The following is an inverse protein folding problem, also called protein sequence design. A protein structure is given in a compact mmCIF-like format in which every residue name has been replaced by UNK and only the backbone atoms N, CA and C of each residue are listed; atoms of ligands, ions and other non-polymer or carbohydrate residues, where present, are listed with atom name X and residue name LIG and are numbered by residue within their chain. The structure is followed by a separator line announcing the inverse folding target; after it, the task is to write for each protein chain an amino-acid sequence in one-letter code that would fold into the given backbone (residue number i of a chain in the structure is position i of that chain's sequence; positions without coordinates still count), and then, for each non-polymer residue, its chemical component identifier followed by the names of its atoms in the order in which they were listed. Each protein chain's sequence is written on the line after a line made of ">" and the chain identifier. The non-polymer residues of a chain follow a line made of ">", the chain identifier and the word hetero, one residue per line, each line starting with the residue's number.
data_IF_813513344197
#
_entry.id   IF_813513344197
#
_cell.length_a   1.000
_cell.length_b   1.000
_cell.length_c   1.000
_cell.angle_alpha   90.00
_cell.angle_beta   90.00
_cell.angle_gamma   90.00
#
_symmetry.space_group_name_H-M   'P 1'
#
loop_
_entity.id
_entity.type
_entity.pdbx_description
1 polymer ?
#
# COMPACT_ATOMS: atom_id res chain seq x y z
N UNK A 1 11.69 -35.65 -25.50
CA UNK A 1 11.80 -34.61 -25.84
C UNK A 1 10.71 -33.56 -24.98
N UNK A 2 11.08 -32.23 -24.11
CA UNK A 2 9.82 -31.54 -23.91
C UNK A 2 9.94 -30.29 -24.61
N UNK A 3 8.94 -29.73 -25.18
CA UNK A 3 8.76 -28.53 -25.80
C UNK A 3 9.32 -27.35 -25.34
N UNK A 4 10.04 -26.43 -25.57
CA UNK A 4 9.86 -25.09 -24.60
C UNK A 4 8.70 -24.20 -24.20
N UNK A 5 8.34 -23.96 -23.10
CA UNK A 5 6.66 -23.12 -23.33
C UNK A 5 7.27 -21.60 -23.32
N UNK A 6 6.83 -21.09 -24.52
CA UNK A 6 6.74 -19.85 -24.93
C UNK A 6 6.44 -18.23 -24.11
N UNK A 7 7.71 -17.87 -23.97
CA UNK A 7 7.34 -16.80 -23.51
C UNK A 7 6.70 -15.65 -23.98
N UNK A 8 5.35 -15.49 -23.03
CA UNK A 8 4.84 -14.53 -23.66
C UNK A 8 5.19 -12.85 -23.01
N UNK A 9 5.53 -12.18 -24.55
CA UNK A 9 6.29 -10.82 -24.67
C UNK A 9 5.21 -9.83 -24.40
N UNK A 10 5.13 -9.62 -23.55
CA UNK A 10 3.80 -8.57 -23.16
C UNK A 10 4.38 -7.19 -23.61
N UNK A 11 4.16 -7.40 -25.17
CA UNK A 11 4.12 -5.86 -25.88
C UNK A 11 3.11 -4.84 -25.13
N UNK A 12 4.03 -3.20 -24.25
CA UNK A 12 2.99 -2.32 -23.85
C UNK A 12 2.08 -1.64 -25.05
N UNK A 13 0.78 -1.91 -24.80
CA UNK A 13 0.15 -1.38 -25.72
C UNK A 13 0.17 -0.08 -26.15
N UNK A 14 0.73 0.54 -26.81
CA UNK A 14 0.38 2.37 -27.12
C UNK A 14 -0.38 2.66 -27.61
N UNK A 15 -1.08 3.42 -26.77
CA UNK A 15 -2.38 3.60 -27.20
C UNK A 15 -1.61 4.62 -28.11
N UNK A 16 -2.79 4.87 -29.33
CA UNK A 16 -2.63 6.18 -30.22
C UNK A 16 -4.03 6.35 -31.28
N UNK A 17 -3.98 7.11 -31.79
CA UNK A 17 -5.09 7.08 -32.54
C UNK A 17 -5.33 6.36 -33.61
N UNK A 18 -4.43 5.51 -34.12
CA UNK A 18 -4.66 4.34 -35.04
C UNK A 18 -4.96 3.15 -34.20
N UNK A 19 -4.78 3.22 -32.97
CA UNK A 19 -5.27 1.88 -32.38
C UNK A 19 -6.93 1.90 -32.49
N UNK A 20 -7.63 0.60 -33.71
CA UNK A 20 -8.66 0.94 -33.48
C UNK A 20 -9.70 -0.57 -32.66
N UNK A 21 -10.61 -0.90 -32.50
CA UNK A 21 -11.66 -2.15 -31.29
C UNK A 21 -11.57 -2.58 -33.15
N UNK A 22 -11.54 -4.14 -33.14
CA UNK A 22 -12.05 -5.05 -33.62
C UNK A 22 -12.91 -6.30 -33.52
N UNK A 23 -14.04 -7.18 -33.79
CA UNK A 23 -14.32 -8.09 -33.16
C UNK A 23 -14.21 -9.18 -34.41
N UNK A 24 -13.10 -10.16 -33.81
CA UNK A 24 -12.37 -11.17 -34.76
C UNK A 24 -11.77 -10.65 -36.01
N UNK A 25 -12.20 -10.74 -37.26
CA UNK A 25 -11.43 -10.40 -38.08
C UNK A 25 -11.98 -8.54 -38.80
N UNK A 26 -13.02 -8.47 -38.53
CA UNK A 26 -13.54 -6.93 -38.41
C UNK A 26 -13.21 -5.76 -37.65
N UNK A 27 -12.71 -4.82 -38.55
CA UNK A 27 -11.88 -3.93 -37.24
C UNK A 27 -13.32 -3.12 -37.80
N UNK A 28 -13.09 -1.71 -36.34
CA UNK A 28 -14.06 -1.18 -36.40
C UNK A 28 -13.60 0.82 -36.56
N UNK A 29 -14.35 1.71 -37.15
CA UNK A 29 -13.64 2.77 -37.19
C UNK A 29 -13.60 3.56 -35.99
N UNK A 30 -14.18 3.19 -34.82
CA UNK A 30 -13.84 3.89 -33.70
C UNK A 30 -12.52 3.53 -33.00
N UNK A 31 -11.68 4.43 -32.47
CA UNK A 31 -10.40 4.27 -32.07
C UNK A 31 -10.06 3.99 -30.45
N UNK A 32 -9.60 3.33 -29.85
CA UNK A 32 -9.40 3.44 -28.46
C UNK A 32 -9.03 4.57 -27.89
N UNK A 33 -8.72 5.55 -28.14
CA UNK A 33 -8.86 7.15 -28.52
C UNK A 33 -9.84 7.48 -27.85
N UNK A 34 -10.78 7.57 -29.07
CA UNK A 34 -11.98 7.76 -29.33
C UNK A 34 -12.96 7.59 -28.36
N UNK A 35 -12.75 6.07 -27.59
CA UNK A 35 -13.62 5.58 -26.31
C UNK A 35 -12.90 6.58 -25.47
N UNK A 36 -11.47 6.86 -24.84
CA UNK A 36 -10.93 7.47 -23.74
C UNK A 36 -11.67 8.74 -23.36
N UNK A 37 -11.40 9.15 -24.83
CA UNK A 37 -11.99 10.80 -24.76
C UNK A 37 -13.68 10.82 -24.11
N UNK A 38 -14.56 9.60 -25.19
CA UNK A 38 -15.86 10.03 -24.67
C UNK A 38 -16.23 9.44 -23.57
N UNK A 39 -15.48 8.22 -22.52
CA UNK A 39 -15.79 7.34 -21.84
C UNK A 39 -15.02 7.98 -20.38
N UNK A 40 -14.26 9.33 -20.56
CA UNK A 40 -13.23 10.11 -19.34
C UNK A 40 -12.99 11.02 -20.06
N UNK A 41 -14.13 12.15 -20.70
CA UNK A 41 -13.77 13.35 -21.06
C UNK A 41 -14.00 14.70 -20.21
N UNK A 42 -14.56 14.16 -18.87
CA UNK A 42 -14.06 15.14 -18.23
C UNK A 42 -13.42 14.91 -16.90
N UNK A 43 -12.12 15.05 -16.77
CA UNK A 43 -11.42 14.85 -15.22
C UNK A 43 -12.15 15.59 -14.00
N UNK A 44 -13.45 16.38 -13.99
CA UNK A 44 -14.24 16.81 -12.99
C UNK A 44 -15.26 16.40 -12.71
N UNK A 45 -15.34 15.14 -13.46
CA UNK A 45 -16.20 13.83 -12.72
C UNK A 45 -15.38 13.05 -10.84
N UNK A 46 -16.21 12.85 -10.31
CA UNK A 46 -15.63 12.38 -9.11
C UNK A 46 -14.89 11.27 -9.33
N UNK A 47 -15.82 10.58 -9.87
CA UNK A 47 -14.86 8.97 -9.68
C UNK A 47 -13.26 9.27 -10.41
N UNK A 48 -13.54 9.69 -11.60
CA UNK A 48 -12.32 10.29 -12.62
C UNK A 48 -11.00 10.61 -11.78
N UNK A 49 -11.99 11.50 -11.03
CA UNK A 49 -11.11 12.81 -10.26
C UNK A 49 -10.29 11.96 -8.95
N UNK A 50 -10.74 11.07 -8.47
CA UNK A 50 -10.48 10.09 -7.43
C UNK A 50 -9.61 9.17 -7.96
N UNK A 51 -9.73 8.43 -8.58
CA UNK A 51 -8.51 7.61 -9.49
C UNK A 51 -7.48 8.56 -9.95
N UNK A 52 -7.66 9.78 -10.45
CA UNK A 52 -6.25 10.47 -10.70
C UNK A 52 -5.15 11.04 -9.43
N UNK A 53 -5.79 10.94 -8.35
CA UNK A 53 -5.82 11.47 -7.17
C UNK A 53 -4.80 10.57 -6.96
N UNK A 54 -5.40 9.38 -6.52
CA UNK A 54 -4.75 7.59 -6.18
C UNK A 54 -3.49 7.53 -7.05
N UNK A 55 -3.54 7.82 -8.45
CA UNK A 55 -2.49 7.65 -9.24
C UNK A 55 -1.26 8.66 -8.69
N UNK A 56 -1.13 9.98 -8.89
CA UNK A 56 -0.89 10.98 -8.30
C UNK A 56 -0.08 10.44 -7.11
N UNK A 57 -0.78 10.35 -6.18
CA UNK A 57 -0.19 9.87 -4.58
C UNK A 57 0.73 8.70 -4.37
N UNK A 58 0.40 8.08 -5.09
CA UNK A 58 1.14 6.42 -5.21
C UNK A 58 2.35 6.56 -5.91
N UNK A 59 2.71 7.01 -7.41
CA UNK A 59 3.65 7.57 -7.75
C UNK A 59 4.85 8.76 -7.25
N UNK A 60 4.36 10.07 -6.37
CA UNK A 60 4.89 11.34 -5.75
C UNK A 60 5.56 9.95 -4.55
N UNK A 61 4.68 9.21 -3.57
CA UNK A 61 5.42 8.47 -2.85
C UNK A 61 6.18 7.17 -3.11
N UNK A 62 5.88 7.21 -3.96
CA UNK A 62 6.79 5.86 -4.85
C UNK A 62 8.32 6.88 -5.18
N UNK A 63 8.40 7.78 -5.68
CA UNK A 63 9.63 8.81 -6.02
C UNK A 63 10.28 9.40 -4.50
N UNK A 64 9.41 9.43 -3.61
CA UNK A 64 10.22 9.65 -2.22
C UNK A 64 9.90 8.13 -1.23
N UNK A 65 10.23 7.28 -1.62
CA UNK A 65 9.70 6.13 -1.08
C UNK A 65 11.01 5.91 -0.30
N UNK A 66 12.76 6.48 -0.96
CA UNK A 66 14.01 6.69 0.39
C UNK A 66 13.46 7.06 1.08
N UNK A 67 12.99 8.55 1.35
CA UNK A 67 12.85 9.46 1.85
C UNK A 67 12.02 9.11 3.43
N UNK A 68 10.67 8.42 3.10
CA UNK A 68 9.56 7.21 3.35
C UNK A 68 10.66 6.40 5.03
N UNK A 69 10.95 5.65 3.92
CA UNK A 69 11.32 4.19 4.39
C UNK A 69 12.78 3.66 5.06
N UNK A 70 13.73 4.42 4.23
CA UNK A 70 15.26 3.84 3.59
C UNK A 70 15.81 4.19 5.41
N UNK A 71 15.20 4.99 6.33
CA UNK A 71 15.91 4.64 7.57
C UNK A 71 15.46 3.45 8.41
N UNK A 72 13.91 3.41 8.36
CA UNK A 72 13.86 1.84 8.77
C UNK A 72 13.73 0.77 8.67
N UNK A 73 14.26 0.86 7.00
CA UNK A 73 14.92 -0.86 6.68
C UNK A 73 16.61 -0.81 7.13
N UNK A 74 17.50 0.08 7.70
CA UNK A 74 18.55 0.11 8.05
C UNK A 74 18.67 0.01 9.79
N UNK A 75 17.31 0.38 10.29
CA UNK A 75 17.46 0.03 11.79
C UNK A 75 17.02 -0.84 11.83
N UNK A 76 15.93 -1.84 11.28
CA UNK A 76 15.37 -3.07 11.41
C UNK A 76 16.17 -4.03 10.97
N UNK A 77 16.83 -4.41 9.35
CA UNK A 77 17.39 -5.13 9.14
C UNK A 77 18.61 -4.95 9.04
N UNK A 78 19.01 -6.13 7.89
CA UNK A 78 20.70 -6.23 7.52
C UNK A 78 20.78 -5.52 6.29
N UNK A 79 19.30 -5.31 5.61
CA UNK A 79 19.83 -4.78 4.05
C UNK A 79 20.26 -3.37 4.35
N UNK A 80 20.74 -3.13 3.30
CA UNK A 80 21.36 -1.74 2.94
C UNK A 80 21.11 -1.12 1.39
N UNK A 81 19.72 -0.79 1.23
CA UNK A 81 19.86 -0.49 -0.22
C UNK A 81 20.40 0.83 -0.58
N UNK A 82 20.70 0.48 -2.26
CA UNK A 82 21.37 1.64 -2.32
C UNK A 82 20.05 3.04 -2.42
N UNK A 83 20.63 4.57 -2.97
CA UNK A 83 19.75 5.04 -3.22
C UNK A 83 19.29 5.06 -4.61
N UNK A 84 17.50 4.87 -4.39
CA UNK A 84 16.65 5.14 -5.22
C UNK A 84 15.92 3.33 -5.49
N UNK A 85 16.91 2.30 -4.93
CA UNK A 85 16.52 0.67 -4.73
C UNK A 85 15.30 0.46 -4.48
N UNK A 86 15.14 0.92 -3.46
CA UNK A 86 13.67 1.06 -2.94
C UNK A 86 12.09 1.42 -3.64
N UNK A 87 12.34 2.76 -4.55
CA UNK A 87 11.18 3.10 -5.47
C UNK A 87 11.43 2.36 -6.62
N UNK A 88 12.90 1.96 -6.72
CA UNK A 88 12.97 1.02 -8.42
C UNK A 88 11.79 -0.35 -8.14
N UNK A 89 12.31 -1.28 -6.72
CA UNK A 89 11.30 -2.12 -6.57
C UNK A 89 9.81 -2.21 -6.39
N UNK A 90 9.57 -1.12 -6.03
CA UNK A 90 7.74 -0.49 -5.91
C UNK A 90 7.58 -0.48 -7.56
N UNK A 91 8.58 0.30 -8.65
CA UNK A 91 7.41 0.17 -9.70
C UNK A 91 7.91 -1.01 -10.40
N UNK A 92 8.74 -1.67 -9.68
CA UNK A 92 8.25 -3.33 -10.67
C UNK A 92 6.90 -4.04 -10.25
N UNK A 93 6.88 -3.64 -9.15
CA UNK A 93 5.51 -3.92 -8.33
C UNK A 93 4.12 -3.20 -8.80
N UNK A 94 4.01 -2.03 -8.95
CA UNK A 94 2.96 -1.14 -8.91
C UNK A 94 3.21 -0.40 -9.89
N UNK A 95 3.74 -0.80 -10.75
CA UNK A 95 4.25 -0.23 -12.55
C UNK A 95 2.54 -0.12 -13.15
N UNK A 96 1.60 -1.11 -12.72
CA UNK A 96 0.11 -1.15 -13.02
C UNK A 96 -0.16 -1.27 -11.46
N UNK A 97 -1.87 -0.92 -11.79
CA UNK A 97 -2.92 -0.77 -10.18
C UNK A 97 -3.36 -2.49 -10.14
N UNK A 98 -1.98 -3.23 -9.23
CA UNK A 98 -2.68 -5.03 -8.94
C UNK A 98 -4.33 -4.81 -8.54
N UNK A 99 -4.69 -5.45 -9.40
CA UNK A 99 -5.94 -5.86 -9.36
C UNK A 99 -5.65 -7.31 -8.19
N UNK A 100 -5.78 -6.53 -6.93
CA UNK A 100 -6.39 -7.89 -6.04
C UNK A 100 -5.41 -8.06 -4.43
N UNK A 101 -4.47 -6.65 -4.06
CA UNK A 101 -3.81 -6.84 -3.41
C UNK A 101 -3.93 -5.64 -1.84
N UNK A 102 -4.28 -5.89 -0.70
CA UNK A 102 -5.58 -4.70 0.00
C UNK A 102 -4.95 -3.23 0.17
N UNK A 103 -3.80 -2.63 -0.16
CA UNK A 103 -3.52 -1.45 0.13
C UNK A 103 -3.37 -0.98 -1.37
N UNK A 104 -3.74 0.49 -1.75
CA UNK A 104 -2.91 1.20 -2.53
C UNK A 104 -1.70 1.75 -3.01
N UNK A 105 -0.52 1.33 -1.35
CA UNK A 105 0.98 0.88 -1.78
C UNK A 105 1.12 0.60 -0.83
N UNK A 106 2.48 -0.94 -0.92
CA UNK A 106 3.35 -1.35 0.19
C UNK A 106 4.52 -1.01 -0.07
N UNK A 107 5.26 -0.09 0.76
CA UNK A 107 6.74 0.33 0.78
C UNK A 107 7.73 -0.96 1.59
N UNK A 108 8.72 -0.89 1.25
CA UNK A 108 9.56 -2.12 1.60
C UNK A 108 9.87 -2.11 3.46
N UNK A 109 9.61 -3.59 3.74
CA UNK A 109 9.27 -4.04 4.72
C UNK A 109 7.75 -3.40 5.44
N UNK A 110 6.78 -3.77 4.64
CA UNK A 110 5.38 -3.69 5.00
C UNK A 110 4.89 -2.61 5.54
N UNK A 111 5.21 -1.34 5.33
CA UNK A 111 4.95 0.03 5.28
C UNK A 111 3.51 0.39 4.08
N UNK A 112 2.42 -0.72 4.92
CA UNK A 112 1.35 -0.15 3.81
C UNK A 112 0.01 0.98 4.17
N UNK A 113 0.49 1.62 3.09
CA UNK A 113 -0.55 3.02 2.98
C UNK A 113 -1.90 2.61 2.50
N UNK A 114 -3.07 2.88 2.59
CA UNK A 114 -4.01 3.21 2.01
C UNK A 114 -4.25 4.46 1.30
N UNK A 115 -4.93 5.31 0.09
CA UNK A 115 -4.69 6.31 0.19
C UNK A 115 -6.39 6.27 -0.93
N UNK A 116 -7.03 7.54 -0.18
CA UNK A 116 -8.47 7.98 -0.38
C UNK A 116 -8.61 8.89 -0.99
N UNK A 117 -9.81 9.61 -1.27
CA UNK A 117 -9.78 10.93 -2.04
C UNK A 117 -11.37 11.31 -1.71
N UNK A 118 -11.91 12.68 -1.48
CA UNK A 118 -13.23 13.30 -1.49
C UNK A 118 -14.06 14.91 -2.23
N UNK A 119 -14.66 14.98 -2.55
CA UNK A 119 -14.93 16.06 -2.93
C UNK A 119 -15.75 16.56 -1.83
N UNK A 120 -16.21 15.39 -1.18
CA UNK A 120 -17.52 15.87 0.38
C UNK A 120 -16.87 15.34 1.09
N UNK A 121 -16.85 16.29 2.08
CA UNK A 121 -16.93 15.87 3.35
C UNK A 121 -17.79 14.97 4.23
N UNK A 122 -18.91 15.46 3.65
CA UNK A 122 -20.33 15.21 4.72
C UNK A 122 -20.91 13.76 4.42
N UNK A 123 -20.16 13.24 3.51
CA UNK A 123 -20.70 11.86 2.62
C UNK A 123 -19.51 10.84 2.97
N UNK A 124 -18.18 11.10 3.12
CA UNK A 124 -17.38 10.60 3.15
C UNK A 124 -17.14 9.76 4.04
N UNK A 125 -16.55 8.60 4.57
CA UNK A 125 -16.28 7.31 5.23
C UNK A 125 -15.45 6.34 4.80
N UNK A 126 -14.68 6.17 5.48
CA UNK A 126 -13.37 5.14 6.12
C UNK A 126 -13.84 3.76 6.29
N UNK A 127 -14.39 2.59 5.25
CA UNK A 127 -14.85 1.37 5.82
C UNK A 127 -13.89 0.76 6.54
N UNK A 128 -14.47 -0.45 7.80
CA UNK A 128 -13.26 -1.12 7.88
C UNK A 128 -13.21 -2.59 7.23
N UNK A 129 -12.20 -3.04 6.38
CA UNK A 129 -12.56 -4.19 5.49
C UNK A 129 -12.09 -5.58 6.64
N UNK A 130 -11.73 -6.79 5.62
CA UNK A 130 -11.44 -7.67 6.04
C UNK A 130 -10.10 -7.87 5.89
N UNK A 131 -8.82 -8.48 6.57
CA UNK A 131 -7.44 -9.21 6.07
C UNK A 131 -7.76 -9.91 5.62
N UNK A 132 -6.76 -10.11 4.21
CA UNK A 132 -6.34 -11.74 3.50
C UNK A 132 -5.30 -12.20 4.28
N UNK A 133 -6.21 -13.18 4.57
CA UNK A 133 -4.50 -14.29 4.62
C UNK A 133 -3.87 -14.97 3.90
N UNK A 134 -2.60 -14.91 3.19
CA UNK A 134 -1.84 -14.97 2.67
C UNK A 134 -1.61 -16.64 2.53
N UNK A 135 -1.47 -16.98 3.89
CA UNK A 135 -1.00 -18.33 4.17
C UNK A 135 -2.39 -19.78 3.93
N UNK A 136 -3.36 -18.78 4.59
CA UNK A 136 -4.89 -19.95 3.72
C UNK A 136 -5.69 -19.93 2.43
N UNK A 137 -5.01 -18.29 2.10
CA UNK A 137 -5.90 -17.83 1.08
C UNK A 137 -7.50 -17.52 1.25
N UNK A 138 -7.10 -17.01 2.37
CA UNK A 138 -8.45 -16.37 2.98
C UNK A 138 -9.05 -15.38 3.49
N UNK A 139 -10.28 -14.80 3.51
CA UNK A 139 -10.37 -13.27 4.32
C UNK A 139 -10.59 -14.19 5.57
N UNK A 140 -10.31 -13.04 7.03
CA UNK A 140 -10.77 -13.00 7.82
C UNK A 140 -11.60 -12.61 7.74
N UNK A 141 -12.45 -13.26 8.91
CA UNK A 141 -14.08 -12.51 8.90
C UNK A 141 -14.30 -11.70 9.94
N UNK A 142 -12.98 -11.08 10.17
CA UNK A 142 -12.91 -9.66 11.28
C UNK A 142 -12.55 -8.65 10.81
N UNK A 143 -13.78 -7.67 10.38
CA UNK A 143 -13.37 -6.28 9.65
C UNK A 143 -12.50 -5.21 10.53
N UNK A 144 -11.16 -4.59 10.05
CA UNK A 144 -10.63 -3.71 10.71
C UNK A 144 -9.91 -2.72 9.93
N UNK A 145 -8.99 -2.10 10.41
CA UNK A 145 -7.95 -1.06 9.55
C UNK A 145 -6.87 -1.55 9.48
N UNK A 146 -6.72 -2.56 8.27
CA UNK A 146 -5.21 -3.11 7.77
C UNK A 146 -4.45 -2.12 7.55
N UNK A 147 -4.48 -1.23 7.50
CA UNK A 147 -3.27 -0.37 6.52
C UNK A 147 -2.31 0.41 7.50
N UNK A 148 -1.43 0.84 7.72
CA UNK A 148 -0.17 1.06 9.07
C UNK A 148 -0.51 2.76 8.53
N UNK A 149 -0.47 3.36 7.68
CA UNK A 149 -1.25 4.78 7.12
C UNK A 149 -2.41 4.87 6.26
N UNK A 150 -2.70 6.01 6.26
CA UNK A 150 -3.93 6.38 5.45
C UNK A 150 -4.00 7.85 5.51
N UNK A 151 -4.07 7.97 3.75
CA UNK A 151 -4.20 9.33 3.23
C UNK A 151 -5.36 9.46 2.65
N UNK A 152 -6.07 10.69 3.40
CA UNK A 152 -7.86 11.35 2.63
C UNK A 152 -6.80 12.75 2.01
N UNK A 153 -7.17 12.58 0.92
CA UNK A 153 -7.15 13.78 0.02
C UNK A 153 -7.97 14.54 -0.18
N UNK A 154 -8.54 15.33 -0.36
CA UNK A 154 -9.53 16.64 0.18
C UNK A 154 -9.29 17.47 -1.45
N UNK A 155 -10.54 17.11 -2.10
CA UNK A 155 -10.01 18.01 -3.56
C UNK A 155 -11.76 18.38 -3.57
N UNK A 156 -11.95 19.48 -3.25
CA UNK A 156 -13.93 19.94 -3.45
C UNK A 156 -13.59 20.74 -4.48
N UNK A 157 -12.69 21.29 -5.00
CA UNK A 157 -12.72 21.87 -5.94
C UNK A 157 -13.06 21.51 -7.41
N UNK A 158 -13.02 22.09 -8.72
CA UNK A 158 -12.54 21.64 -9.87
C UNK A 158 -10.93 21.56 -10.10
N UNK A 159 -10.29 20.48 -11.12
CA UNK A 159 -9.38 21.05 -11.24
C UNK A 159 -8.97 22.04 -12.39
N UNK A 160 -7.87 23.06 -12.05
CA UNK A 160 -7.78 23.99 -12.93
C UNK A 160 -6.50 23.67 -14.01
N UNK A 161 -7.15 23.28 -14.70
CA UNK A 161 -6.46 23.20 -16.24
C UNK A 161 -5.70 24.22 -16.94
N UNK A 162 -4.58 24.48 -17.24
CA UNK A 162 -3.70 25.33 -17.87
C UNK A 162 -2.91 24.67 -19.37
N UNK A 163 -2.02 25.25 -19.46
CA UNK A 163 -2.06 24.57 -21.61
C UNK A 163 -0.85 23.66 -21.08
N UNK A 164 -0.36 23.41 -19.62
CA UNK A 164 0.47 22.72 -19.55
C UNK A 164 1.09 21.62 -18.23
N UNK A 165 -0.26 22.26 -17.21
CA UNK A 165 -0.15 21.22 -16.19
C UNK A 165 -1.62 21.43 -16.02
N UNK A 166 -2.12 20.70 -14.99
CA UNK A 166 -3.49 20.44 -14.13
C UNK A 166 -3.20 20.70 -12.66
N UNK A 167 -3.67 21.97 -12.08
CA UNK A 167 -3.55 22.38 -10.65
C UNK A 167 -4.57 21.82 -10.42
N UNK A 168 -4.46 21.34 -9.00
CA UNK A 168 -5.46 20.61 -7.79
C UNK A 168 -5.51 21.75 -6.52
N UNK A 169 -5.79 22.90 -6.99
CA UNK A 169 -5.48 24.41 -6.00
C UNK A 169 -6.53 24.04 -4.58
N UNK A 170 -5.68 24.27 -3.98
CA UNK A 170 -6.70 23.85 -2.29
C UNK A 170 -6.88 22.54 -1.90
N UNK A 171 -5.81 21.61 -2.52
CA UNK A 171 -5.82 19.86 -2.29
C UNK A 171 -5.53 20.22 -0.88
N UNK A 172 -5.81 19.25 -0.02
CA UNK A 172 -5.66 18.98 1.29
C UNK A 172 -5.55 17.43 1.48
N UNK A 173 -4.54 17.18 2.29
CA UNK A 173 -4.08 15.94 3.16
C UNK A 173 -4.61 15.20 4.71
N UNK A 174 -4.97 14.88 4.48
CA UNK A 174 -5.32 14.21 6.28
C UNK A 174 -4.52 13.21 6.61
N UNK A 175 -3.31 12.50 7.00
CA UNK A 175 -2.96 11.43 7.33
C UNK A 175 -2.40 10.74 8.74
N UNK A 176 -3.38 9.45 8.71
CA UNK A 176 -3.66 8.87 9.96
C UNK A 176 -2.91 7.52 9.64
N UNK A 177 -2.35 7.25 11.17
CA UNK A 177 -2.09 5.72 11.40
C UNK A 177 -3.42 4.89 11.68
N UNK A 178 -3.29 3.21 11.35
CA UNK A 178 -4.12 2.55 12.14
C UNK A 178 -4.38 2.38 12.95
N UNK A 179 -2.95 2.76 14.06
CA UNK A 179 -2.51 2.73 15.08
C UNK A 179 -3.77 3.56 16.12
N UNK A 180 -3.37 4.62 15.46
CA UNK A 180 -4.36 6.16 16.31
C UNK A 180 -5.82 5.42 15.79
N UNK A 181 -6.29 4.84 14.78
CA UNK A 181 -7.61 4.31 14.91
C UNK A 181 -8.63 3.23 15.20
N UNK A 182 -7.34 2.45 15.46
CA UNK A 182 -7.71 1.47 16.74
C UNK A 182 -7.76 1.64 18.11
N UNK A 183 -7.18 3.18 18.55
CA UNK A 183 -7.23 3.56 19.52
C UNK A 183 -8.52 3.66 19.52
N UNK A 184 -9.08 4.78 18.61
CA UNK A 184 -9.91 5.90 18.83
C UNK A 184 -11.38 5.63 18.46
N UNK A 185 -11.60 4.43 17.36
CA UNK A 185 -12.51 3.58 17.18
C UNK A 185 -13.31 3.01 17.55
N UNK A 186 -14.07 2.85 18.05
CA UNK A 186 -14.64 1.28 18.72
C UNK A 186 -14.39 -0.09 18.05
N UNK A 187 -14.15 -1.12 18.42
CA UNK A 187 -14.14 -2.47 17.87
C UNK A 187 -15.94 -2.33 16.77
N UNK A 188 -16.77 -2.17 17.54
CA UNK A 188 -17.87 -2.48 16.98
C UNK A 188 -18.23 -1.52 15.61
N UNK A 189 -17.95 -0.49 15.21
CA UNK A 189 -17.83 0.39 14.55
C UNK A 189 -17.35 0.09 13.25
N UNK A 190 -18.42 -0.08 12.15
CA UNK A 190 -17.98 -0.18 11.05
C UNK A 190 -16.94 0.68 10.10
N UNK A 191 -17.33 1.63 10.24
CA UNK A 191 -16.62 2.94 9.40
C UNK A 191 -16.53 4.23 10.23
N UNK A 192 -15.19 5.09 9.96
CA UNK A 192 -15.24 6.01 10.23
C UNK A 192 -15.85 7.54 9.90
N UNK A 193 -16.31 8.57 9.66
CA UNK A 193 -16.93 9.32 8.64
C UNK A 193 -15.65 10.65 8.74
N UNK A 194 -15.85 11.89 8.19
CA UNK A 194 -14.66 12.40 7.88
C UNK A 194 -14.58 13.66 9.37
N UNK A 195 -15.68 14.20 10.12
CA UNK A 195 -15.25 14.54 10.98
C UNK A 195 -14.21 14.07 12.33
N UNK A 196 -15.03 12.80 12.21
CA UNK A 196 -13.79 11.97 13.49
C UNK A 196 -12.83 11.45 12.86
N UNK A 197 -12.76 11.20 11.48
CA UNK A 197 -11.08 10.62 10.61
C UNK A 197 -10.17 12.15 10.77
N UNK A 198 -10.47 12.92 10.47
CA UNK A 198 -10.00 14.37 10.31
C UNK A 198 -9.47 14.81 11.55
N UNK A 199 -10.27 14.59 12.60
CA UNK A 199 -9.81 15.23 14.17
C UNK A 199 -8.54 14.43 14.27
N UNK A 200 -8.35 12.83 14.14
CA UNK A 200 -7.60 12.14 14.41
C UNK A 200 -6.22 11.98 13.69
N UNK A 201 -6.37 12.77 12.63
CA UNK A 201 -5.30 13.25 11.20
C UNK A 201 -4.69 14.07 11.54
N UNK A 202 -3.18 14.29 10.92
CA UNK A 202 -2.38 15.35 10.83
C UNK A 202 -3.09 15.65 9.45
N UNK A 203 -3.50 17.43 9.34
CA UNK A 203 -3.26 18.07 7.93
C UNK A 203 -2.52 18.37 7.48
N UNK A 204 -2.08 18.62 6.41
CA UNK A 204 -0.79 18.99 5.71
C UNK A 204 -1.44 19.39 4.36
N UNK A 205 -0.68 19.95 3.61
CA UNK A 205 -0.49 20.26 2.10
C UNK A 205 0.58 19.50 1.52
N UNK A 206 0.33 19.09 -0.03
CA UNK A 206 1.12 18.02 -0.47
C UNK A 206 2.66 18.17 -0.57
N UNK A 207 3.45 19.58 -0.30
CA UNK A 207 4.51 19.79 -0.19
C UNK A 207 4.98 18.65 1.07
N UNK A 208 4.15 19.21 2.17
CA UNK A 208 4.15 18.38 3.24
C UNK A 208 3.57 16.93 3.93
N UNK A 209 3.26 16.92 2.82
CA UNK A 209 2.88 15.21 2.61
C UNK A 209 3.76 14.18 2.85
N UNK A 210 4.97 13.99 2.53
CA UNK A 210 6.44 12.86 2.68
C UNK A 210 6.70 13.01 3.74
N UNK A 211 7.32 14.72 4.48
CA UNK A 211 7.43 14.76 5.85
C UNK A 211 6.23 14.27 6.92
N UNK A 212 5.00 14.74 6.73
CA UNK A 212 3.94 14.27 7.86
C UNK A 212 4.41 12.69 7.81
N UNK A 213 4.34 11.88 6.75
CA UNK A 213 3.94 10.72 6.45
C UNK A 213 5.21 9.71 7.00
N UNK A 214 6.28 10.12 7.20
CA UNK A 214 7.46 9.90 7.70
C UNK A 214 7.99 9.94 9.06
N UNK A 215 7.08 11.34 9.72
CA UNK A 215 6.92 11.60 11.14
C UNK A 215 6.11 11.20 11.70
N UNK A 216 5.24 10.06 10.97
CA UNK A 216 4.15 9.53 11.92
C UNK A 216 4.78 7.91 11.86
N UNK A 217 5.20 7.67 10.33
CA UNK A 217 6.11 6.25 10.31
C UNK A 217 7.43 6.00 11.43
N UNK A 218 8.15 7.26 11.51
CA UNK A 218 9.03 7.39 12.21
C UNK A 218 8.65 7.22 13.89
N UNK A 219 7.59 7.93 14.17
CA UNK A 219 7.02 7.64 16.00
C UNK A 219 6.88 6.06 16.02
N UNK A 220 6.06 5.40 15.50
CA UNK A 220 5.57 4.03 15.36
C UNK A 220 6.69 3.18 15.61
N UNK A 221 7.64 3.48 14.32
CA UNK A 221 9.57 2.76 14.69
C UNK A 221 9.93 2.71 15.70
N UNK A 222 10.11 4.07 16.44
CA UNK A 222 10.19 4.11 17.58
C UNK A 222 9.84 3.62 18.50
N UNK A 223 8.57 3.94 18.88
CA UNK A 223 7.61 3.17 19.67
C UNK A 223 7.93 1.90 20.14
N UNK A 224 7.88 1.31 18.40
CA UNK A 224 8.29 -0.56 18.59
C UNK A 224 9.90 -0.96 18.92
N UNK A 225 10.53 -0.38 18.63
CA UNK A 225 11.86 -0.54 18.69
C UNK A 225 12.41 -0.49 20.41
N UNK A 226 11.50 0.00 21.10
CA UNK A 226 11.63 0.01 22.73
C UNK A 226 11.40 -1.26 23.34
N UNK A 227 9.85 -1.98 22.23
CA UNK A 227 9.65 -3.92 22.65
C UNK A 227 10.77 -4.50 22.20
N UNK A 228 11.49 -4.25 21.33
CA UNK A 228 12.61 -5.18 20.24
C UNK A 228 13.81 -5.41 21.80
N UNK A 229 13.96 -6.56 20.82
CA UNK A 229 15.57 -7.26 21.90
C UNK A 229 16.63 -6.04 21.20
N UNK A 230 17.43 -5.77 22.20
CA UNK A 230 18.52 -4.41 21.64
C UNK A 230 19.42 -5.13 20.88
N UNK A 231 19.39 -4.25 19.63
CA UNK A 231 20.11 -4.54 18.40
C UNK A 231 19.25 -5.62 17.54
N UNK A 232 18.60 -6.03 17.89
CA UNK A 232 17.71 -7.12 17.05
C UNK A 232 17.91 -6.56 15.47
N UNK A 233 18.21 -7.06 14.68
CA UNK A 233 17.53 -7.02 13.09
C UNK A 233 17.14 -7.99 12.33
N UNK A 234 16.38 -7.75 11.22
CA UNK A 234 15.64 -9.03 10.75
C UNK A 234 16.78 -10.00 9.70
N UNK A 235 17.48 -10.91 9.74
CA UNK A 235 18.36 -11.46 8.62
C UNK A 235 17.75 -10.93 7.32
N UNK A 236 18.85 -11.27 6.46
CA UNK A 236 18.43 -11.11 5.18
C UNK A 236 17.40 -12.50 4.78
N UNK A 237 16.71 -12.32 3.73
CA UNK A 237 16.17 -13.78 3.30
C UNK A 237 17.09 -15.00 2.69
N UNK A 238 16.99 -15.87 2.52
CA UNK A 238 17.50 -17.48 1.81
C UNK A 238 18.08 -16.74 0.57
N UNK A 239 17.48 -16.24 -0.74
CA UNK A 239 18.45 -15.49 -1.27
C UNK A 239 17.23 -14.45 -1.72
N UNK A 240 17.68 -13.03 -2.88
CA UNK A 240 17.18 -12.33 -3.24
C UNK A 240 16.60 -12.55 -4.67
N UNK A 241 16.70 -13.59 -5.26
CA UNK A 241 16.39 -14.42 -6.30
C UNK A 241 15.27 -14.52 -6.80
N UNK A 242 14.23 -15.04 -5.38
CA UNK A 242 13.43 -14.94 -5.31
C UNK A 242 12.09 -14.80 -4.30
N UNK A 243 11.11 -14.66 -4.47
CA UNK A 243 9.74 -13.72 -3.64
C UNK A 243 9.84 -14.50 -2.52
N UNK A 244 10.19 -13.83 -1.30
CA UNK A 244 10.38 -13.95 0.00
C UNK A 244 9.60 -13.15 0.67
N UNK A 245 8.11 -13.58 1.32
CA UNK A 245 7.93 -12.61 3.01
C UNK A 245 7.97 -12.95 4.07
N UNK A 246 8.53 -11.57 5.14
CA UNK A 246 8.77 -11.69 6.38
C UNK A 246 7.20 -12.08 6.48
N UNK A 247 7.20 -12.87 7.31
CA UNK A 247 5.45 -13.47 8.35
C UNK A 247 5.79 -13.60 9.35
N UNK A 248 4.96 -12.16 10.12
CA UNK A 248 4.48 -13.23 11.30
C UNK A 248 3.04 -14.09 11.16
N UNK A 249 3.35 -15.52 11.58
CA UNK A 249 1.60 -16.15 11.57
C UNK A 249 1.62 -16.40 12.79
N UNK A 250 0.11 -15.92 13.07
CA UNK A 250 -1.00 -16.70 14.31
C UNK A 250 -1.03 -17.64 13.75
N UNK A 251 -1.35 -19.23 15.12
CA UNK A 251 -1.74 -20.64 14.85
C UNK A 251 -2.18 -20.89 16.29
N UNK A 252 -3.16 -21.35 16.99
CA UNK A 252 -3.73 -21.50 18.01
C UNK A 252 -3.32 -20.47 19.33
N UNK A 253 -3.43 -19.45 19.00
CA UNK A 253 -3.24 -18.29 19.75
C UNK A 253 -1.64 -18.16 20.09
N UNK A 254 -0.60 -18.82 19.19
CA UNK A 254 0.73 -18.23 19.17
C UNK A 254 1.54 -18.09 17.83
N UNK A 255 1.88 -16.76 17.80
CA UNK A 255 3.03 -16.17 16.87
C UNK A 255 4.29 -16.86 16.70
N UNK A 256 4.25 -17.43 15.51
CA UNK A 256 5.78 -17.61 14.62
C UNK A 256 6.17 -16.55 13.49
N UNK A 257 7.39 -16.40 13.45
CA UNK A 257 8.35 -15.43 12.72
C UNK A 257 8.88 -16.44 11.35
N UNK A 258 8.67 -16.00 10.38
CA UNK A 258 9.78 -16.41 9.18
C UNK A 258 9.97 -15.83 7.78
N UNK A 259 10.76 -16.40 7.51
CA UNK A 259 10.52 -15.98 6.26
C UNK A 259 10.10 -17.05 5.26
N UNK A 260 9.02 -16.55 4.38
CA UNK A 260 8.11 -17.44 3.72
C UNK A 260 8.20 -17.73 2.00
N UNK A 261 8.15 -18.61 1.42
CA UNK A 261 8.01 -18.65 0.10
C UNK A 261 6.71 -19.19 -0.34
N UNK A 262 6.35 -18.68 -1.17
CA UNK A 262 4.77 -18.39 -1.91
C UNK A 262 4.89 -18.77 -3.40
N UNK A 263 4.12 -19.47 -3.89
CA UNK A 263 3.22 -19.66 -5.38
C UNK A 263 1.73 -20.06 -5.00
N UNK A 264 0.56 -19.23 -6.21
CA UNK A 264 -0.50 -19.49 -5.71
C UNK A 264 -1.07 -20.05 -4.29
N UNK A 265 -1.13 -18.90 -4.36
CA UNK A 265 -1.96 -18.74 -2.78
C UNK A 265 -1.43 -19.86 -1.43
N UNK A 266 -0.37 -20.02 -1.71
CA UNK A 266 0.36 -21.08 -0.28
C UNK A 266 1.48 -20.81 -0.09
N UNK A 267 1.75 -20.30 1.29
CA UNK A 267 3.14 -19.93 1.68
C UNK A 267 3.51 -21.06 2.86
N UNK A 268 4.94 -21.25 2.19
CA UNK A 268 5.65 -22.29 3.56
C UNK A 268 6.85 -21.64 3.74
N UNK A 269 6.95 -21.99 5.26
CA UNK A 269 8.12 -20.96 6.11
C UNK A 269 9.74 -22.04 5.62
N UNK A 270 10.15 -21.22 4.97
CA UNK A 270 12.06 -21.91 4.54
C UNK A 270 12.74 -21.56 5.40
N UNK A 271 12.63 -20.39 6.37
CA UNK A 271 13.80 -20.18 7.45
C UNK A 271 12.68 -19.68 8.44
N UNK A 272 12.69 -20.16 9.55
CA UNK A 272 12.49 -19.73 10.90
C UNK A 272 13.11 -18.64 11.69
N UNK A 273 12.28 -17.46 11.69
CA UNK A 273 13.13 -16.49 12.69
C UNK A 273 13.08 -16.59 14.09
N UNK A 274 13.68 -16.47 15.24
CA UNK A 274 13.80 -16.07 16.76
C UNK A 274 12.68 -14.75 16.73
N UNK A 275 11.70 -14.67 17.71
CA UNK A 275 10.96 -13.84 17.81
C UNK A 275 12.04 -12.19 17.84
N UNK A 276 11.70 -11.36 17.88
CA UNK A 276 12.10 -10.21 17.91
C UNK A 276 12.38 -9.40 19.52
N UNK A 277 11.11 -9.88 20.03
CA UNK A 277 10.66 -9.10 21.34
C UNK A 277 11.27 -9.30 22.54
N UNK A 278 11.92 -8.09 23.11
CA UNK A 278 12.59 -8.26 24.69
C UNK A 278 11.37 -9.25 25.79
N UNK A 279 12.09 -9.67 26.44
CA UNK A 279 11.30 -10.55 27.38
C UNK A 279 10.21 -9.80 28.39
N UNK A 280 9.42 -10.74 28.35
CA UNK A 280 8.07 -9.95 28.83
C UNK A 280 7.28 -8.90 28.11
N UNK A 281 7.89 -8.76 26.90
CA UNK A 281 6.92 -7.96 26.41
C UNK A 281 5.40 -9.38 25.14
N UNK A 282 4.33 -8.60 25.45
CA UNK A 282 3.52 -9.09 24.49
C UNK A 282 2.84 -8.37 23.41
N UNK A 283 3.32 -8.38 22.07
CA UNK A 283 3.08 -7.36 21.19
C UNK A 283 1.72 -8.12 20.08
N UNK A 284 0.88 -6.88 20.01
CA UNK A 284 -0.01 -6.54 19.11
C UNK A 284 0.04 -6.65 17.67
N UNK A 285 -0.45 -7.37 16.88
CA UNK A 285 -0.59 -7.23 15.52
C UNK A 285 -0.01 -6.41 15.06
N UNK A 286 -0.13 -4.96 15.06
CA UNK A 286 0.55 -4.05 14.61
C UNK A 286 1.94 -3.61 15.23
N UNK A 287 2.57 -4.69 16.26
CA UNK A 287 4.13 -4.17 16.66
C UNK A 287 4.47 -5.39 15.67
N UNK A 288 4.46 -6.14 15.24
CA UNK A 288 4.81 -6.94 13.81
C UNK A 288 4.90 -6.54 13.03
N UNK A 289 3.73 -5.70 12.24
CA UNK A 289 4.09 -5.09 11.25
C UNK A 289 4.77 -3.82 11.22
N UNK A 290 4.91 -2.86 12.86
CA UNK A 290 5.32 -2.13 12.76
C UNK A 290 7.37 -2.58 13.15
N UNK A 291 7.82 -3.92 13.06
CA UNK A 291 8.98 -4.84 13.18
C UNK A 291 9.40 -4.94 12.08
N UNK A 292 8.56 -5.27 10.87
CA UNK A 292 9.03 -5.18 9.89
C UNK A 292 8.17 -6.27 8.97
N UNK A 293 7.58 -7.15 9.75
CA UNK A 293 6.80 -8.30 9.34
C UNK A 293 5.24 -8.20 8.63
N UNK A 294 4.87 -9.16 7.76
CA UNK A 294 3.37 -8.91 7.64
C UNK A 294 2.71 -9.56 8.43
N UNK A 295 1.28 -9.79 9.02
CA UNK A 295 0.97 -9.97 10.09
C UNK A 295 0.14 -11.11 9.65
N UNK A 296 -0.02 -12.49 9.67
CA UNK A 296 -0.82 -13.38 9.07
C UNK A 296 -1.67 -13.81 10.37
N UNK A 297 -3.14 -13.22 10.33
CA UNK A 297 -3.74 -14.10 11.43
C UNK A 297 -4.20 -15.20 11.34
N UNK A 298 -4.42 -15.73 12.27
CA UNK A 298 -5.61 -17.43 12.41
C UNK A 298 -6.88 -16.53 11.31
N UNK A 299 -7.40 -17.80 10.88
CA UNK A 299 -8.84 -17.74 9.83
C UNK A 299 -9.34 -18.83 9.98
#
# INVERSE_FOLDING_TARGET
>A
MRAPTACVCVIPLNINKDLKFSFDSQQLEYSVEEFWSWAFSSITTPVIRGVMVEFILAQHLIDQADQIVRKRVLDLTHQVPALGQIAKGLRDTYGSQPHGDVFDLQLTWGVTIEIKSTSNRDTWRLNKTCRWNMAKDKNKAEKIFPAQYYILAVVENDPQAGLTHLNLPDAEFYVCSGRTLDTNIKASQKSVGFSKFSKYSVRCDFRNLVPTLYELQRQEHERVSKLLIAGWKQPNPPSFTSTFYPLAVETNGAVTSGWYAGSNGTVHNVMPLHHPWAKGVTPDWRDWEAAGFKYEPEV
#
